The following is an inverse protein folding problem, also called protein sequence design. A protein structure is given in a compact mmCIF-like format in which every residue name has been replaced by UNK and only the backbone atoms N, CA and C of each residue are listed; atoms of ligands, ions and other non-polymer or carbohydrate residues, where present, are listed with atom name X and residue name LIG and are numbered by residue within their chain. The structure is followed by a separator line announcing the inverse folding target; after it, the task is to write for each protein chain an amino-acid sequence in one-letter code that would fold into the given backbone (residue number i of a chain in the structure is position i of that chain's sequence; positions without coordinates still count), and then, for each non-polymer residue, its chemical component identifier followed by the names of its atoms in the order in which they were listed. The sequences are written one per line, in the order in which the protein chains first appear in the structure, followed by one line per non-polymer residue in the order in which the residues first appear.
data_IF_534233931382
#
_entry.id   IF_534233931382
#
_cell.length_a   1.000
_cell.length_b   1.000
_cell.length_c   1.000
_cell.angle_alpha   90.00
_cell.angle_beta   90.00
_cell.angle_gamma   90.00
#
_symmetry.space_group_name_H-M   'P 1'
#
loop_
_entity.id
_entity.type
_entity.pdbx_description
1 polymer ?
#
# COMPACT_ATOMS: atom_id res chain seq x y z
N UNK A 1 10.69 5.71 55.03
CA UNK A 1 10.44 7.00 55.39
C UNK A 1 9.29 7.81 54.26
N UNK A 2 8.27 8.01 54.89
CA UNK A 2 7.39 8.70 55.96
C UNK A 2 6.11 8.78 55.04
N UNK A 3 4.67 8.47 55.36
CA UNK A 3 4.04 8.77 56.52
C UNK A 3 3.94 10.72 56.76
N UNK A 4 2.60 10.60 56.11
CA UNK A 4 1.78 11.62 56.83
C UNK A 4 1.72 12.91 56.28
N UNK A 5 0.63 14.16 55.98
CA UNK A 5 0.04 15.25 56.40
C UNK A 5 -1.30 15.48 55.68
N UNK A 6 -2.37 14.94 56.16
CA UNK A 6 -3.21 15.92 57.09
C UNK A 6 -3.19 17.73 56.85
N UNK A 7 -4.06 18.37 56.41
CA UNK A 7 -5.24 18.38 56.88
C UNK A 7 -6.11 19.03 56.68
N UNK A 8 -7.86 19.05 57.06
CA UNK A 8 -8.20 20.23 57.05
C UNK A 8 -10.34 19.88 57.27
N UNK A 9 -10.46 19.20 58.19
CA UNK A 9 -11.16 19.59 59.44
C UNK A 9 -12.49 21.14 59.18
N UNK A 10 -13.83 20.10 59.21
CA UNK A 10 -14.28 20.87 59.95
C UNK A 10 -15.40 19.47 60.88
N UNK A 11 -15.62 19.98 62.15
CA UNK A 11 -16.37 19.13 62.94
C UNK A 11 -16.73 20.73 64.25
N UNK A 12 -18.04 20.97 65.35
CA UNK A 12 -18.17 19.78 66.12
C UNK A 12 -19.68 19.27 66.20
N UNK A 13 -20.10 18.47 66.83
CA UNK A 13 -20.84 18.02 68.08
C UNK A 13 -22.14 18.40 68.46
N UNK A 14 -22.79 17.31 69.47
CA UNK A 14 -23.69 16.96 70.50
C UNK A 14 -25.21 17.48 70.12
N UNK A 15 -26.06 16.94 70.97
CA UNK A 15 -26.53 16.34 71.89
C UNK A 15 -28.01 14.80 71.76
N UNK A 16 -27.78 14.18 72.52
CA UNK A 16 -28.63 13.41 72.79
C UNK A 16 -30.64 13.52 72.92
N UNK A 17 -31.58 12.50 72.71
CA UNK A 17 -32.74 12.51 73.94
C UNK A 17 -32.99 11.05 73.55
N UNK A 18 -33.65 10.22 74.99
CA UNK A 18 -33.93 9.19 75.10
C UNK A 18 -35.64 9.35 75.20
N UNK A 19 -36.52 8.33 75.55
CA UNK A 19 -37.09 7.80 75.87
C UNK A 19 -38.21 6.06 75.34
N UNK A 20 -38.61 5.19 75.99
CA UNK A 20 -39.80 4.29 75.66
C UNK A 20 -40.77 4.81 77.05
N UNK A 21 -41.90 3.91 76.53
CA UNK A 21 -41.78 2.63 77.31
C UNK A 21 -42.78 1.92 76.58
N UNK A 22 -43.46 0.37 76.87
CA UNK A 22 -44.24 -0.81 77.51
C UNK A 22 -45.59 -0.58 77.79
N UNK A 23 -46.52 -1.64 77.15
CA UNK A 23 -46.97 -2.85 77.30
C UNK A 23 -48.83 -2.83 77.74
N UNK A 24 -48.93 -3.90 77.15
CA UNK A 24 -50.13 -4.88 77.25
C UNK A 24 -52.33 -4.11 77.23
N UNK A 25 -53.19 -4.98 76.22
CA UNK A 25 -53.66 -6.29 76.72
C UNK A 25 -54.51 -7.17 75.84
N UNK A 26 -55.24 -7.60 76.50
CA UNK A 26 -55.44 -8.98 75.61
C UNK A 26 -57.37 -9.50 75.67
N UNK A 27 -57.73 -9.42 74.49
CA UNK A 27 -59.03 -10.60 74.51
C UNK A 27 -60.08 -10.11 74.79
N UNK A 28 -61.14 -10.48 74.02
CA UNK A 28 -61.87 -12.14 73.40
C UNK A 28 -63.01 -11.65 72.39
N UNK A 29 -62.99 -12.50 71.01
CA UNK A 29 -64.06 -12.25 70.31
C UNK A 29 -64.53 -14.02 69.64
N UNK A 30 -65.35 -14.60 70.24
CA UNK A 30 -65.96 -15.84 69.57
C UNK A 30 -67.03 -15.61 68.25
N UNK A 31 -66.77 -16.45 67.18
CA UNK A 31 -67.97 -16.53 66.55
C UNK A 31 -67.81 -16.52 64.67
N UNK A 32 -68.76 -17.26 64.27
CA UNK A 32 -68.53 -17.34 63.25
C UNK A 32 -67.94 -19.01 61.87
N UNK A 33 -68.60 -19.66 62.22
CA UNK A 33 -68.11 -21.21 61.45
C UNK A 33 -69.01 -21.22 59.88
N UNK A 34 -68.72 -21.97 59.22
CA UNK A 34 -69.16 -22.12 58.03
C UNK A 34 -68.60 -22.71 56.93
N UNK A 35 -67.98 -23.78 56.95
CA UNK A 35 -68.28 -24.56 55.48
C UNK A 35 -67.45 -24.66 54.44
N UNK A 36 -66.81 -25.90 54.35
CA UNK A 36 -66.04 -26.11 52.76
C UNK A 36 -64.60 -27.01 53.14
N UNK A 37 -64.60 -28.39 53.04
CA UNK A 37 -64.10 -28.98 51.94
C UNK A 37 -62.83 -29.24 52.10
N UNK A 38 -62.24 -30.17 53.28
CA UNK A 38 -60.45 -31.32 53.01
C UNK A 38 -60.24 -31.08 51.27
N UNK A 39 -59.14 -30.76 51.08
CA UNK A 39 -59.16 -31.11 49.87
C UNK A 39 -58.36 -32.42 49.85
N UNK A 40 -59.39 -32.85 48.87
CA UNK A 40 -58.55 -34.92 48.83
C UNK A 40 -57.17 -34.51 48.51
N UNK A 41 -56.10 -35.47 48.79
CA UNK A 41 -54.79 -35.42 48.99
C UNK A 41 -54.58 -36.30 46.87
N UNK A 42 -55.19 -36.66 46.50
CA UNK A 42 -55.34 -37.06 45.27
C UNK A 42 -55.28 -35.64 44.24
N UNK A 43 -56.24 -34.80 44.65
CA UNK A 43 -56.63 -33.61 44.01
C UNK A 43 -55.59 -32.60 43.61
N UNK A 44 -54.82 -32.05 45.09
CA UNK A 44 -53.65 -31.62 45.56
C UNK A 44 -52.36 -31.81 44.77
N UNK A 45 -52.06 -33.46 44.81
CA UNK A 45 -51.05 -34.14 43.49
C UNK A 45 -51.10 -34.16 42.20
N UNK A 46 -52.25 -33.91 41.43
CA UNK A 46 -53.13 -33.58 40.10
C UNK A 46 -52.94 -32.62 39.76
N UNK A 47 -52.80 -31.71 40.60
CA UNK A 47 -52.75 -29.91 40.83
C UNK A 47 -51.18 -29.11 40.51
N UNK A 48 -50.53 -30.07 41.56
CA UNK A 48 -48.79 -30.15 41.10
C UNK A 48 -48.41 -30.53 40.20
N UNK A 49 -48.99 -32.00 39.78
CA UNK A 49 -48.11 -32.66 38.27
C UNK A 49 -48.65 -31.28 37.18
N UNK A 50 -49.94 -31.00 37.19
CA UNK A 50 -50.14 -30.18 36.18
C UNK A 50 -49.53 -29.00 36.19
N UNK A 51 -49.11 -28.09 37.90
CA UNK A 51 -48.18 -26.86 37.71
C UNK A 51 -46.75 -27.07 37.42
N UNK A 52 -46.20 -28.23 37.80
CA UNK A 52 -44.90 -28.68 37.06
C UNK A 52 -44.92 -29.15 35.86
N UNK A 53 -45.93 -29.24 34.86
CA UNK A 53 -46.22 -29.37 33.47
C UNK A 53 -46.19 -28.01 32.84
N UNK A 54 -47.10 -27.15 33.25
CA UNK A 54 -47.02 -25.61 32.66
C UNK A 54 -45.30 -24.99 33.27
N UNK A 55 -44.87 -25.50 34.00
CA UNK A 55 -43.60 -24.80 34.25
C UNK A 55 -42.11 -25.27 33.45
N UNK A 56 -42.49 -26.31 32.92
CA UNK A 56 -41.56 -26.79 32.04
C UNK A 56 -42.04 -26.57 30.89
N UNK A 57 -43.73 -26.75 30.48
CA UNK A 57 -43.45 -25.47 28.92
C UNK A 57 -42.91 -24.46 29.06
N UNK A 58 -43.39 -23.41 30.37
CA UNK A 58 -42.51 -22.38 30.03
C UNK A 58 -41.26 -21.84 29.64
N UNK A 59 -40.69 -23.06 30.67
CA UNK A 59 -39.02 -23.24 30.15
C UNK A 59 -38.41 -23.53 28.82
N UNK A 60 -39.21 -24.81 28.37
CA UNK A 60 -39.10 -24.73 27.44
C UNK A 60 -39.06 -23.83 25.94
N UNK A 61 -40.65 -23.22 25.75
CA UNK A 61 -41.06 -22.15 25.08
C UNK A 61 -39.70 -21.11 25.68
N UNK A 62 -39.61 -19.91 26.47
CA UNK A 62 -38.33 -19.29 26.95
C UNK A 62 -37.64 -19.82 26.32
N UNK A 63 -36.76 -21.54 26.43
CA UNK A 63 -35.65 -21.36 25.97
C UNK A 63 -35.57 -21.35 24.17
N UNK A 64 -36.52 -21.83 23.84
CA UNK A 64 -36.92 -21.75 22.37
C UNK A 64 -37.19 -20.10 21.89
N UNK A 65 -37.52 -19.18 22.80
CA UNK A 65 -37.66 -17.80 22.68
C UNK A 65 -36.32 -17.19 22.05
N UNK A 66 -35.56 -17.70 23.70
CA UNK A 66 -33.95 -17.53 23.39
C UNK A 66 -33.46 -17.53 22.69
N UNK A 67 -33.23 -18.87 22.12
CA UNK A 67 -32.57 -19.40 21.23
C UNK A 67 -33.12 -18.74 19.85
N UNK A 68 -34.08 -18.54 19.78
CA UNK A 68 -34.66 -17.75 18.27
C UNK A 68 -34.10 -16.20 17.79
N UNK A 69 -34.30 -15.42 19.36
CA UNK A 69 -33.56 -14.49 19.55
C UNK A 69 -31.65 -14.53 18.94
N UNK A 70 -31.17 -15.41 19.68
CA UNK A 70 -29.77 -15.54 19.65
C UNK A 70 -29.83 -16.10 17.98
N UNK A 71 -30.07 -16.87 17.91
CA UNK A 71 -29.99 -17.22 16.13
C UNK A 71 -30.38 -16.51 15.52
N UNK A 72 -31.09 -15.74 15.59
CA UNK A 72 -31.14 -14.70 14.22
C UNK A 72 -30.04 -13.41 14.10
N UNK A 73 -29.70 -12.92 15.83
CA UNK A 73 -28.89 -12.01 15.94
C UNK A 73 -26.75 -12.46 15.04
N UNK A 74 -27.13 -13.66 15.73
CA UNK A 74 -25.91 -14.35 15.26
C UNK A 74 -25.80 -14.33 13.14
N UNK A 75 -27.05 -14.79 13.14
CA UNK A 75 -26.80 -14.75 11.40
C UNK A 75 -27.27 -13.53 10.98
N UNK A 76 -27.41 -12.23 11.63
CA UNK A 76 -27.00 -10.86 11.17
C UNK A 76 -25.85 -10.43 11.28
N UNK A 77 -25.30 -10.62 12.26
CA UNK A 77 -23.78 -10.28 12.75
C UNK A 77 -22.82 -11.03 11.66
N UNK A 78 -22.87 -12.07 11.11
CA UNK A 78 -22.10 -13.25 10.26
C UNK A 78 -22.86 -12.39 8.62
N UNK A 79 -23.97 -11.85 8.57
CA UNK A 79 -24.09 -11.38 7.29
C UNK A 79 -23.66 -9.77 6.75
N UNK A 80 -23.04 -9.05 8.26
CA UNK A 80 -22.90 -7.72 8.23
C UNK A 80 -21.51 -7.74 7.87
N UNK A 81 -20.98 -8.91 9.05
CA UNK A 81 -19.52 -9.55 8.33
C UNK A 81 -18.82 -9.80 7.35
N UNK A 82 -19.63 -10.55 6.26
CA UNK A 82 -19.51 -10.55 5.00
C UNK A 82 -19.63 -9.68 4.05
N UNK A 83 -20.29 -8.87 4.39
CA UNK A 83 -20.67 -7.01 3.74
C UNK A 83 -19.63 -6.23 4.02
N UNK A 84 -19.30 -6.60 5.45
CA UNK A 84 -17.93 -5.41 6.16
C UNK A 84 -16.33 -5.82 5.06
N UNK A 85 -16.10 -7.21 4.84
CA UNK A 85 -15.26 -7.92 4.44
C UNK A 85 -15.09 -7.68 2.81
N UNK A 86 -16.46 -7.92 2.02
CA UNK A 86 -16.56 -7.63 0.79
C UNK A 86 -16.23 -6.29 0.57
N UNK A 87 -16.73 -5.44 1.10
CA UNK A 87 -17.14 -3.90 1.30
C UNK A 87 -15.47 -3.35 1.19
N UNK A 88 -15.02 -3.63 2.47
CA UNK A 88 -13.14 -3.73 2.31
C UNK A 88 -12.40 -4.12 1.18
N UNK A 89 -12.63 -5.27 0.32
CA UNK A 89 -11.79 -5.94 -0.12
C UNK A 89 -12.35 -5.22 -1.08
N UNK A 90 -13.56 -4.66 -2.12
CA UNK A 90 -13.68 -3.70 -3.25
C UNK A 90 -12.81 -2.97 -3.08
N UNK A 91 -13.21 -2.03 -2.37
CA UNK A 91 -12.63 -0.77 -1.97
C UNK A 91 -10.77 -0.84 -2.16
N UNK A 92 -10.55 -1.99 -1.73
CA UNK A 92 -8.76 -2.31 -1.78
C UNK A 92 -8.70 -2.05 -3.25
N UNK A 93 -9.46 -2.84 -4.06
CA UNK A 93 -9.01 -3.32 -5.62
C UNK A 93 -9.36 -1.60 -6.29
N UNK A 94 -10.44 -0.80 -5.98
CA UNK A 94 -10.70 0.18 -6.43
C UNK A 94 -9.96 1.63 -6.10
N UNK A 95 -10.22 1.55 -4.79
CA UNK A 95 -9.52 3.37 -4.63
C UNK A 95 -8.06 2.86 -3.98
N UNK A 96 -7.08 1.59 -4.41
CA UNK A 96 -5.74 1.46 -3.53
C UNK A 96 -5.01 0.58 -4.96
N UNK A 97 -5.55 -0.61 -5.35
CA UNK A 97 -4.70 -1.36 -6.52
C UNK A 97 -4.61 -0.93 -8.08
N UNK A 98 -6.73 -0.59 -8.02
CA UNK A 98 -5.65 0.01 -9.42
C UNK A 98 -5.30 1.78 -9.78
N UNK A 99 -5.36 2.39 -8.69
CA UNK A 99 -4.87 4.10 -8.65
C UNK A 99 -3.25 3.41 -8.69
N UNK A 100 -2.83 2.34 -7.74
CA UNK A 100 -1.49 2.34 -7.87
C UNK A 100 -0.99 1.68 -9.24
N UNK A 101 -1.27 0.45 -9.59
CA UNK A 101 -1.27 0.26 -10.65
C UNK A 101 -1.22 1.13 -11.79
N UNK A 102 -2.19 1.83 -12.15
CA UNK A 102 -2.40 3.09 -12.78
C UNK A 102 -1.30 3.96 -12.54
N UNK A 103 -0.90 4.72 -11.81
CA UNK A 103 0.03 5.40 -11.55
C UNK A 103 2.17 4.92 -12.12
N UNK A 104 2.25 3.46 -11.14
CA UNK A 104 3.32 2.67 -11.97
C UNK A 104 3.12 2.60 -13.31
N UNK A 105 2.08 3.15 -13.82
CA UNK A 105 2.44 2.56 -14.99
C UNK A 105 2.29 3.70 -16.06
N UNK A 106 2.36 5.02 -15.56
CA UNK A 106 1.95 6.02 -16.45
C UNK A 106 3.09 7.16 -16.82
N UNK A 107 4.14 6.40 -16.39
CA UNK A 107 5.07 7.05 -17.12
C UNK A 107 5.59 8.14 -16.69
N UNK A 108 5.18 8.84 -15.28
CA UNK A 108 4.96 10.29 -14.45
C UNK A 108 6.37 9.97 -13.76
N UNK A 109 6.87 11.30 -13.36
CA UNK A 109 8.22 11.11 -12.89
C UNK A 109 8.09 10.94 -10.61
N UNK A 110 9.18 10.99 -10.38
CA UNK A 110 9.17 10.78 -8.87
C UNK A 110 8.00 11.89 -8.23
N UNK A 111 8.01 13.24 -9.09
CA UNK A 111 7.45 14.27 -8.35
C UNK A 111 6.11 14.21 -8.23
N UNK A 112 5.62 13.83 -9.55
CA UNK A 112 4.31 13.75 -9.55
C UNK A 112 3.63 12.43 -9.03
N UNK A 113 4.39 11.31 -8.83
CA UNK A 113 3.93 10.14 -8.36
C UNK A 113 4.43 9.87 -6.80
N UNK A 114 5.00 10.74 -6.13
CA UNK A 114 5.18 10.36 -4.80
C UNK A 114 4.09 10.88 -3.91
N UNK A 115 3.21 12.21 -4.70
CA UNK A 115 2.19 12.47 -3.93
C UNK A 115 1.13 11.81 -3.89
N UNK A 116 0.43 10.92 -5.03
CA UNK A 116 -0.30 9.87 -5.52
C UNK A 116 0.12 8.65 -4.45
N UNK A 117 0.52 8.39 -4.63
CA UNK A 117 1.44 7.08 -3.74
C UNK A 117 1.35 7.32 -1.68
N UNK A 118 1.54 8.88 -1.72
CA UNK A 118 1.09 8.62 -0.11
C UNK A 118 -0.27 9.21 -0.11
N UNK A 119 -1.13 9.20 -1.03
CA UNK A 119 -2.81 9.32 -0.62
C UNK A 119 -3.20 7.70 -0.69
N UNK A 120 -2.55 6.53 -1.60
CA UNK A 120 -2.60 5.33 -1.54
C UNK A 120 -2.69 4.15 -0.37
N UNK A 121 -1.26 5.17 -0.04
CA UNK A 121 -0.82 4.90 1.27
C UNK A 121 -1.31 5.17 2.59
N UNK A 122 -2.22 5.97 2.86
CA UNK A 122 -3.15 6.54 3.81
C UNK A 122 -4.84 5.60 3.49
N UNK A 123 -4.92 5.36 2.13
CA UNK A 123 -6.18 4.60 2.05
C UNK A 123 -5.95 3.41 2.86
N UNK A 124 -4.99 2.72 2.16
CA UNK A 124 -4.50 1.78 2.45
C UNK A 124 -4.34 1.13 4.15
N UNK A 125 -3.63 2.03 5.11
CA UNK A 125 -3.51 2.38 6.03
C UNK A 125 -4.79 2.10 6.84
N UNK A 126 -5.96 2.71 6.40
CA UNK A 126 -6.81 2.94 6.92
C UNK A 126 -7.76 2.09 6.25
N UNK A 127 -7.77 1.22 5.64
CA UNK A 127 -8.35 -0.07 5.37
C UNK A 127 -7.65 -1.04 6.36
N UNK A 128 -6.80 -1.31 6.40
CA UNK A 128 -6.40 -2.49 7.36
C UNK A 128 -6.76 -2.13 8.63
N UNK A 129 -6.83 -0.82 9.05
CA UNK A 129 -7.15 -0.50 10.47
C UNK A 129 -9.13 -0.50 10.63
N UNK A 130 -9.55 -0.51 9.53
CA UNK A 130 -11.20 -0.72 9.51
C UNK A 130 -11.02 -2.17 9.92
N UNK A 131 -10.67 -3.13 8.93
CA UNK A 131 -10.65 -4.71 9.25
C UNK A 131 -10.49 -5.47 10.22
N UNK A 132 -9.10 -4.73 10.74
CA UNK A 132 -9.03 -5.09 12.48
C UNK A 132 -10.04 -4.71 13.67
N UNK A 133 -11.46 -3.84 13.10
CA UNK A 133 -11.80 -3.11 13.66
C UNK A 133 -13.41 -3.76 13.36
N UNK A 134 -13.23 -4.76 12.67
CA UNK A 134 -14.74 -5.31 12.78
C UNK A 134 -15.27 -6.59 13.16
N UNK A 135 -16.55 -6.80 13.07
CA UNK A 135 -17.08 -7.83 14.57
C UNK A 135 -16.91 -9.00 13.99
N UNK A 136 -16.02 -9.91 13.94
CA UNK A 136 -16.12 -11.12 13.52
C UNK A 136 -17.34 -12.01 14.44
N UNK A 137 -17.77 -12.99 13.66
CA UNK A 137 -18.75 -13.85 14.62
C UNK A 137 -17.56 -14.23 15.67
N UNK A 138 -18.35 -14.75 16.84
CA UNK A 138 -17.41 -15.19 18.49
C UNK A 138 -17.13 -16.51 18.45
N UNK A 139 -17.17 -17.20 16.94
CA UNK A 139 -16.71 -19.01 17.07
C UNK A 139 -15.20 -18.91 15.99
N UNK A 140 -14.80 -20.36 16.22
CA UNK A 140 -13.38 -20.54 15.76
C UNK A 140 -13.31 -19.66 14.27
N UNK A 141 -14.25 -20.61 13.74
CA UNK A 141 -14.30 -20.03 12.13
C UNK A 141 -14.23 -18.54 11.87
N UNK A 142 -14.95 -17.79 12.47
CA UNK A 142 -15.04 -16.13 12.71
C UNK A 142 -13.65 -15.71 12.61
N UNK A 143 -13.39 -16.29 14.14
CA UNK A 143 -11.48 -15.61 14.91
C UNK A 143 -10.52 -16.22 13.25
N UNK A 144 -11.60 -17.12 12.50
CA UNK A 144 -9.74 -17.68 11.80
C UNK A 144 -9.78 -17.09 10.47
N UNK A 145 -11.24 -16.85 9.92
CA UNK A 145 -11.19 -15.41 8.75
C UNK A 145 -10.91 -14.48 8.95
N UNK A 146 -10.95 -13.82 10.35
CA UNK A 146 -10.62 -12.28 11.08
C UNK A 146 -9.16 -12.03 10.85
N UNK A 147 -8.34 -13.73 11.71
CA UNK A 147 -7.10 -13.28 11.46
C UNK A 147 -6.18 -13.07 10.70
N UNK A 148 -7.21 -14.30 9.80
CA UNK A 148 -6.44 -14.23 7.92
C UNK A 148 -6.56 -13.31 7.16
N UNK A 149 -7.77 -12.28 7.39
CA UNK A 149 -8.23 -11.19 6.95
C UNK A 149 -6.77 -9.78 6.96
N UNK A 150 -6.84 -9.95 8.34
CA UNK A 150 -5.96 -9.24 9.30
C UNK A 150 -4.78 -9.31 8.86
N UNK A 151 -4.24 -9.90 8.54
CA UNK A 151 -2.95 -10.70 8.04
C UNK A 151 -2.99 -10.45 6.62
N UNK A 152 -3.90 -10.33 5.46
CA UNK A 152 -4.02 -10.43 4.13
C UNK A 152 -3.80 -8.38 3.94
N UNK A 153 -4.68 -7.73 4.62
CA UNK A 153 -4.80 -6.18 4.84
C UNK A 153 -3.56 -5.60 5.10
N UNK A 154 -3.01 -6.34 6.51
CA UNK A 154 -1.62 -5.99 6.81
C UNK A 154 -0.12 -6.02 5.57
N UNK A 155 -0.76 -7.15 5.01
CA UNK A 155 0.20 -7.46 4.11
C UNK A 155 0.07 -5.96 2.67
N UNK A 156 -1.15 -6.09 2.76
CA UNK A 156 -1.01 -4.91 1.53
C UNK A 156 -0.99 -3.56 1.69
N UNK A 157 -1.06 -3.40 2.83
CA UNK A 157 -0.85 -1.59 3.40
C UNK A 157 0.64 -1.40 3.33
N UNK A 158 1.74 -2.87 4.42
CA UNK A 158 3.02 -2.67 4.17
C UNK A 158 3.34 -2.79 2.89
N UNK A 159 3.26 -3.36 1.47
CA UNK A 159 3.46 -3.18 0.97
C UNK A 159 2.82 -1.93 -0.11
N UNK A 160 1.99 -1.32 -0.20
CA UNK A 160 2.22 -0.27 -0.40
C UNK A 160 3.04 1.02 -0.24
N UNK A 161 3.10 0.98 1.47
CA UNK A 161 4.15 1.94 1.87
C UNK A 161 5.29 1.87 1.27
N UNK A 162 5.95 0.29 1.37
CA UNK A 162 6.90 0.17 0.96
C UNK A 162 7.27 0.07 -0.34
N UNK A 163 6.59 0.54 -1.53
CA UNK A 163 6.35 0.96 -2.78
C UNK A 163 6.27 2.12 -3.16
N UNK A 164 5.54 3.07 -2.18
CA UNK A 164 5.80 4.41 -2.23
C UNK A 164 7.35 5.13 -1.42
N UNK A 165 7.53 4.54 -0.48
CA UNK A 165 8.89 4.95 -0.05
C UNK A 165 10.19 4.36 -1.05
N UNK A 166 10.33 3.35 -1.94
CA UNK A 166 11.49 3.37 -2.37
C UNK A 166 11.06 3.61 -3.87
N UNK A 167 10.30 3.94 -4.49
CA UNK A 167 9.58 4.68 -6.15
C UNK A 167 10.86 5.76 -6.21
N UNK A 168 10.70 6.57 -5.14
CA UNK A 168 11.89 7.96 -5.77
C UNK A 168 13.16 7.30 -5.82
N UNK A 169 13.85 6.23 -5.47
CA UNK A 169 15.30 5.62 -5.57
C UNK A 169 14.86 4.91 -6.60
N UNK A 170 13.51 3.89 -7.17
CA UNK A 170 13.84 3.31 -8.08
C UNK A 170 13.39 3.96 -9.66
N UNK A 171 12.98 5.60 -9.38
CA UNK A 171 13.03 6.59 -10.37
C UNK A 171 14.40 7.23 -10.47
N UNK A 172 15.21 7.08 -9.71
CA UNK A 172 16.09 7.71 -9.20
C UNK A 172 17.38 7.42 -10.15
N UNK A 173 18.91 7.30 -9.90
CA UNK A 173 19.88 7.49 -10.64
C UNK A 173 20.15 5.88 -10.91
N UNK A 174 20.05 5.06 -12.26
CA UNK A 174 19.84 3.90 -12.59
C UNK A 174 21.27 2.77 -12.33
N UNK A 175 22.10 3.59 -11.83
CA UNK A 175 23.37 3.17 -11.20
C UNK A 175 22.96 2.49 -10.06
N UNK A 176 21.99 2.95 -8.94
CA UNK A 176 21.43 2.87 -7.81
C UNK A 176 20.04 2.85 -7.42
N UNK A 177 20.10 2.73 -8.78
CA UNK A 177 17.97 2.19 -8.56
C UNK A 177 17.59 0.74 -8.19
N UNK A 178 18.40 -0.23 -8.81
CA UNK A 178 18.06 -1.72 -8.73
C UNK A 178 17.76 -2.30 -7.54
N UNK A 179 18.15 -2.06 -6.21
CA UNK A 179 17.42 -2.55 -5.03
C UNK A 179 16.17 -1.49 -4.56
N UNK A 180 15.98 -0.51 -5.09
CA UNK A 180 14.62 -0.22 -5.40
C UNK A 180 13.88 -0.71 -5.77
N UNK A 181 13.90 -1.33 -7.14
CA UNK A 181 13.63 -1.85 -8.16
C UNK A 181 13.44 -3.39 -7.33
N UNK A 182 14.07 -3.84 -7.44
CA UNK A 182 14.04 -5.46 -6.56
C UNK A 182 12.90 -5.46 -5.20
N UNK A 183 12.57 -4.31 -4.40
CA UNK A 183 12.01 -4.22 -3.07
C UNK A 183 10.79 -4.46 -3.99
N UNK A 184 10.22 -2.93 -4.62
CA UNK A 184 9.31 -2.81 -5.74
C UNK A 184 8.88 -4.25 -5.83
N UNK A 185 9.46 -5.13 -6.83
CA UNK A 185 9.00 -6.22 -7.45
C UNK A 185 8.66 -7.33 -6.35
N UNK A 186 9.73 -7.62 -5.36
CA UNK A 186 9.31 -8.15 -3.71
C UNK A 186 7.75 -7.64 -3.16
N UNK A 187 7.69 -6.42 -3.26
CA UNK A 187 6.45 -6.09 -2.53
C UNK A 187 5.17 -6.24 -3.49
N UNK A 188 5.27 -6.76 -4.75
CA UNK A 188 4.38 -7.31 -5.80
C UNK A 188 3.89 -8.99 -5.40
N UNK A 189 4.81 -9.34 -4.76
CA UNK A 189 4.71 -10.58 -4.34
C UNK A 189 4.14 -10.88 -3.36
N UNK A 190 4.23 -10.03 -1.95
CA UNK A 190 3.47 -9.53 -0.70
C UNK A 190 1.94 -8.69 -1.13
N UNK A 191 1.66 -8.22 -2.40
CA UNK A 191 0.39 -8.26 -2.48
C UNK A 191 -0.31 -9.36 -3.04
N UNK A 192 0.28 -9.95 -3.72
CA UNK A 192 -0.18 -11.18 -4.38
C UNK A 192 -0.29 -12.43 -3.27
N UNK A 193 0.46 -12.62 -2.24
CA UNK A 193 0.45 -13.15 -1.25
C UNK A 193 -0.59 -12.78 -0.22
N UNK A 194 -0.86 -11.53 -0.41
CA UNK A 194 -2.85 -11.11 0.60
C UNK A 194 -3.76 -11.67 -0.18
N UNK A 195 -3.81 -12.01 -1.70
CA UNK A 195 -4.58 -11.94 -2.14
C UNK A 195 -4.93 -14.06 -2.44
N UNK A 196 -4.08 -14.77 -2.29
CA UNK A 196 -3.94 -16.28 -1.95
C UNK A 196 -4.49 -16.27 -0.61
N UNK A 197 -3.95 -15.57 0.15
CA UNK A 197 -4.53 -15.54 1.73
C UNK A 197 -6.23 -15.50 2.06
N UNK A 198 -7.08 -14.27 1.05
CA UNK A 198 -8.10 -13.93 1.33
C UNK A 198 -8.73 -15.32 -0.06
N UNK A 199 -8.22 -16.01 -0.58
CA UNK A 199 -9.37 -16.77 -1.84
C UNK A 199 -9.09 -18.08 -0.81
N UNK A 200 -7.87 -18.65 -0.38
CA UNK A 200 -7.73 -19.72 0.20
C UNK A 200 -7.82 -20.04 1.91
N UNK A 201 -8.11 -19.26 2.65
CA UNK A 201 -8.59 -18.68 3.71
C UNK A 201 -9.50 -18.10 4.41
N UNK A 202 -9.66 -16.72 4.16
CA UNK A 202 -10.79 -15.90 4.85
C UNK A 202 -12.03 -16.17 4.10
N UNK A 203 -12.05 -16.30 2.73
CA UNK A 203 -13.21 -16.53 2.18
C UNK A 203 -14.25 -17.60 2.10
N UNK A 204 -13.39 -18.99 2.01
CA UNK A 204 -13.79 -20.37 2.43
C UNK A 204 -14.70 -20.64 3.95
N UNK A 205 -13.63 -19.92 4.73
CA UNK A 205 -14.19 -19.57 5.96
C UNK A 205 -15.44 -19.02 6.21
N UNK A 206 -15.79 -18.08 5.67
CA UNK A 206 -16.59 -16.79 5.63
C UNK A 206 -17.98 -17.50 5.16
N UNK A 207 -17.83 -17.87 3.75
CA UNK A 207 -18.94 -18.55 3.06
C UNK A 207 -19.21 -20.36 3.81
N UNK A 208 -18.08 -20.66 4.06
CA UNK A 208 -18.87 -22.06 4.64
C UNK A 208 -19.87 -21.73 6.10
N UNK A 209 -19.46 -20.90 6.98
CA UNK A 209 -19.59 -20.06 8.30
C UNK A 209 -21.44 -19.64 7.65
N UNK A 210 -21.58 -19.06 6.25
CA UNK A 210 -22.74 -18.74 5.43
C UNK A 210 -23.60 -19.50 5.27
N UNK A 211 -22.91 -20.75 4.71
CA UNK A 211 -23.92 -21.95 4.74
C UNK A 211 -24.50 -22.52 5.53
N UNK A 212 -23.80 -23.09 6.56
CA UNK A 212 -23.92 -23.70 8.00
C UNK A 212 -25.08 -22.82 8.74
N UNK A 213 -25.29 -21.27 8.65
CA UNK A 213 -26.31 -20.46 9.29
C UNK A 213 -27.21 -20.42 8.62
N UNK A 214 -27.56 -21.27 7.09
CA UNK A 214 -28.76 -21.28 6.44
C UNK A 214 -29.10 -19.92 5.43
N UNK A 215 -27.61 -19.12 5.20
CA UNK A 215 -27.73 -17.77 4.90
C UNK A 215 -27.75 -17.97 2.91
N UNK A 216 -28.57 -17.88 2.18
CA UNK A 216 -28.75 -18.32 0.95
C UNK A 216 -28.37 -16.60 0.09
N UNK A 217 -27.28 -16.34 -0.72
CA UNK A 217 -26.98 -16.03 -1.24
C UNK A 217 -26.13 -14.16 -0.85
N UNK A 218 -25.83 -14.83 -0.03
CA UNK A 218 -24.25 -14.00 0.64
C UNK A 218 -23.18 -14.64 0.71
N UNK A 219 -22.23 -14.03 -0.05
CA UNK A 219 -20.84 -15.19 -0.33
C UNK A 219 -19.68 -13.64 -0.16
N UNK A 220 -18.79 -13.90 -0.06
CA UNK A 220 -17.55 -12.72 -0.02
C UNK A 220 -17.29 -12.77 -1.70
N UNK A 221 -17.79 -11.34 -1.64
CA UNK A 221 -16.84 -11.02 -2.94
C UNK A 221 -16.02 -10.54 -3.19
N UNK A 222 -15.03 -11.22 -4.18
CA UNK A 222 -13.34 -10.67 -3.72
C UNK A 222 -12.95 -11.04 -5.11
N UNK A 223 -11.91 -9.77 -5.71
CA UNK A 223 -11.47 -9.79 -6.53
C UNK A 223 -9.65 -9.65 -6.90
N UNK A 224 -9.13 -10.27 -7.10
CA UNK A 224 -7.41 -10.01 -7.41
C UNK A 224 -7.04 -8.74 -7.80
N UNK A 225 -6.02 -8.02 -6.79
CA UNK A 225 -5.35 -7.30 -6.13
C UNK A 225 -4.61 -7.29 -7.46
N UNK A 226 -3.93 -7.90 -8.01
CA UNK A 226 -2.80 -8.41 -8.59
C UNK A 226 -3.26 -9.25 -9.65
N UNK A 227 -3.67 -8.37 -11.26
CA UNK A 227 -3.84 -8.86 -12.04
C UNK A 227 -3.29 -9.57 -13.36
N UNK A 228 -1.67 -8.66 -12.84
CA UNK A 228 -0.96 -8.87 -14.20
C UNK A 228 0.36 -9.38 -13.29
N UNK A 229 0.33 -10.41 -13.74
CA UNK A 229 1.77 -11.64 -13.23
C UNK A 229 2.89 -10.89 -13.29
N UNK A 230 3.28 -10.30 -14.38
CA UNK A 230 4.44 -9.55 -14.89
C UNK A 230 4.84 -8.89 -13.88
N UNK A 231 4.23 -7.43 -13.14
CA UNK A 231 4.83 -7.59 -12.09
C UNK A 231 5.11 -7.96 -10.76
N UNK A 232 5.26 -9.02 -10.98
CA UNK A 232 6.52 -10.13 -10.16
C UNK A 232 8.07 -9.89 -10.39
N UNK A 233 8.43 -8.88 -11.72
CA UNK A 233 9.49 -9.63 -12.50
C UNK A 233 10.20 -8.28 -11.84
N UNK A 234 11.38 -8.24 -11.67
CA UNK A 234 12.35 -6.88 -11.40
C UNK A 234 12.08 -5.94 -12.78
N UNK A 235 12.57 -6.57 -14.22
CA UNK A 235 12.40 -6.28 -15.41
C UNK A 235 11.49 -5.82 -16.05
N UNK A 236 9.92 -6.23 -15.55
CA UNK A 236 8.61 -5.70 -15.45
C UNK A 236 8.30 -4.42 -14.96
N UNK A 237 9.07 -4.17 -13.70
CA UNK A 237 8.94 -3.29 -13.07
C UNK A 237 9.50 -1.78 -13.49
N UNK A 238 11.00 -2.19 -14.09
CA UNK A 238 11.80 -0.72 -14.99
C UNK A 238 11.41 -0.90 -15.62
N UNK A 239 10.38 -1.89 -16.96
CA UNK A 239 9.87 -1.45 -18.23
C UNK A 239 8.86 -0.65 -17.52
N UNK A 240 8.01 -0.81 -16.62
CA UNK A 240 6.70 -0.04 -16.57
C UNK A 240 6.94 1.49 -15.91
N UNK A 241 8.29 1.45 -14.69
CA UNK A 241 8.53 2.64 -14.16
C UNK A 241 9.11 3.09 -15.58
N UNK A 242 9.99 2.68 -16.70
CA UNK A 242 10.73 3.58 -17.37
C UNK A 242 9.42 3.65 -19.09
N UNK A 243 8.65 3.57 -18.93
CA UNK A 243 7.94 3.99 -19.96
C UNK A 243 7.57 5.02 -20.36
N UNK A 244 8.03 6.07 -19.96
CA UNK A 244 8.68 7.13 -20.94
C UNK A 244 9.48 8.02 -20.92
N UNK A 245 10.21 8.31 -22.01
CA UNK A 245 11.59 8.75 -22.10
C UNK A 245 12.11 10.09 -21.64
N UNK A 246 13.47 9.65 -21.47
CA UNK A 246 14.26 10.97 -21.78
C UNK A 246 13.79 11.99 -21.03
N UNK A 247 13.57 12.73 -19.98
CA UNK A 247 13.19 13.82 -19.51
C UNK A 247 14.19 14.00 -18.34
N UNK A 248 15.44 13.16 -17.95
CA UNK A 248 16.04 13.44 -16.83
C UNK A 248 16.61 15.19 -16.41
N UNK A 249 16.44 15.72 -15.53
CA UNK A 249 17.28 16.50 -14.97
C UNK A 249 18.75 16.11 -15.10
N UNK A 250 19.55 16.91 -15.76
CA UNK A 250 21.39 16.07 -15.53
C UNK A 250 21.46 15.96 -13.97
N UNK A 251 21.68 14.58 -14.08
CA UNK A 251 22.73 14.39 -12.48
C UNK A 251 24.22 14.33 -12.36
N UNK A 252 24.93 14.74 -11.46
CA UNK A 252 26.37 15.16 -11.70
C UNK A 252 27.10 14.19 -11.60
N UNK A 253 28.01 13.51 -12.86
CA UNK A 253 28.75 12.20 -12.52
C UNK A 253 29.24 12.05 -13.99
N UNK A 254 30.46 11.38 -14.34
CA UNK A 254 30.91 11.36 -15.17
C UNK A 254 29.80 10.03 -16.37
N UNK A 255 29.98 9.89 -17.53
CA UNK A 255 29.50 9.07 -18.43
C UNK A 255 30.40 7.86 -17.83
N UNK A 256 29.24 6.80 -17.26
CA UNK A 256 29.73 5.04 -17.73
C UNK A 256 30.29 5.36 -19.12
N UNK A 257 31.32 4.13 -18.78
CA UNK A 257 31.58 3.29 -19.99
C UNK A 257 31.47 1.82 -19.27
N UNK A 258 30.44 1.05 -19.99
CA UNK A 258 30.14 -0.30 -19.66
C UNK A 258 30.49 -1.24 -20.72
N UNK A 259 31.44 -0.99 -21.90
CA UNK A 259 32.00 -1.51 -22.84
C UNK A 259 32.29 -3.27 -22.88
N UNK A 260 33.04 -3.45 -21.67
CA UNK A 260 33.81 -4.26 -20.71
C UNK A 260 32.60 -5.07 -20.24
N UNK A 261 31.61 -4.90 -19.48
CA UNK A 261 30.33 -6.11 -19.01
C UNK A 261 29.85 -6.82 -20.27
N UNK A 262 29.42 -7.99 -20.07
CA UNK A 262 29.00 -8.95 -20.87
C UNK A 262 27.22 -8.48 -21.47
N UNK A 263 27.58 -8.81 -22.81
CA UNK A 263 26.13 -8.20 -23.04
C UNK A 263 25.28 -9.57 -22.91
N UNK A 264 24.18 -9.22 -22.42
CA UNK A 264 22.74 -10.01 -21.91
C UNK A 264 22.51 -10.67 -23.27
N UNK A 265 22.33 -10.52 -24.33
CA UNK A 265 21.82 -10.70 -25.83
C UNK A 265 22.88 -10.88 -26.84
N UNK A 266 22.72 -11.44 -27.79
CA UNK A 266 23.96 -11.85 -28.55
C UNK A 266 23.39 -11.00 -29.88
N UNK A 267 24.72 -10.57 -30.89
CA UNK A 267 24.47 -9.83 -31.86
C UNK A 267 25.82 -8.52 -31.30
N UNK A 268 25.99 -7.55 -32.60
CA UNK A 268 26.62 -6.64 -32.33
C UNK A 268 25.95 -5.06 -31.39
N UNK A 269 26.94 -5.20 -30.36
CA UNK A 269 25.96 -3.78 -29.44
C UNK A 269 26.93 -2.46 -30.33
N UNK A 270 26.15 -1.52 -29.94
CA UNK A 270 26.42 -0.06 -29.65
C UNK A 270 25.96 1.00 -30.37
N UNK A 271 26.33 2.40 -29.40
CA UNK A 271 25.53 3.54 -29.85
C UNK A 271 26.77 4.70 -30.41
N UNK A 272 26.06 5.55 -31.08
CA UNK A 272 27.15 6.35 -31.98
C UNK A 272 26.04 7.80 -31.61
N UNK A 273 26.66 9.04 -31.41
CA UNK A 273 26.13 10.29 -31.67
C UNK A 273 26.19 10.86 -33.03
N UNK A 274 24.90 11.15 -33.29
CA UNK A 274 24.84 11.62 -34.93
C UNK A 274 24.83 13.04 -35.25
N UNK A 275 24.47 13.74 -33.78
CA UNK A 275 23.94 15.19 -33.62
C UNK A 275 24.14 15.78 -32.19
N UNK A 276 24.07 17.05 -31.97
CA UNK A 276 23.67 17.87 -31.11
C UNK A 276 23.27 18.90 -31.15
N UNK A 277 23.13 19.78 -30.60
CA UNK A 277 22.33 20.83 -30.38
C UNK A 277 22.19 21.81 -28.83
N UNK A 278 22.24 23.09 -29.31
CA UNK A 278 21.83 24.32 -27.67
C UNK A 278 21.01 25.08 -28.05
N UNK A 279 19.94 25.41 -27.51
CA UNK A 279 19.06 26.46 -27.72
C UNK A 279 18.50 26.33 -29.06
N UNK A 280 18.65 25.24 -29.91
CA UNK A 280 18.28 25.09 -31.04
C UNK A 280 19.01 25.66 -32.05
N UNK A 281 20.50 26.30 -31.16
CA UNK A 281 21.53 25.91 -32.24
C UNK A 281 22.29 24.22 -32.41
N UNK A 282 22.62 23.76 -33.90
CA UNK A 282 23.34 23.00 -34.10
C UNK A 282 24.63 23.25 -33.98
N UNK A 283 25.32 22.23 -33.54
CA UNK A 283 26.73 22.33 -32.94
C UNK A 283 27.61 21.42 -33.89
N UNK A 284 28.23 22.27 -34.46
CA UNK A 284 29.31 21.27 -35.56
C UNK A 284 30.66 21.03 -35.19
N UNK A 285 31.22 19.79 -35.13
CA UNK A 285 32.00 19.04 -34.72
C UNK A 285 33.40 19.97 -34.86
N UNK A 286 34.21 20.61 -34.37
CA UNK A 286 35.70 21.61 -34.72
C UNK A 286 35.55 22.71 -34.57
N UNK A 287 34.11 23.38 -34.71
CA UNK A 287 33.57 24.64 -35.10
C UNK A 287 33.46 25.98 -33.59
N UNK A 288 33.55 26.67 -33.57
CA UNK A 288 33.23 27.59 -32.06
C UNK A 288 31.93 27.95 -32.69
N UNK A 289 30.91 27.57 -31.49
CA UNK A 289 29.11 28.35 -31.57
C UNK A 289 29.14 29.24 -30.68
N UNK A 290 28.37 30.42 -31.06
CA UNK A 290 27.91 31.00 -30.02
C UNK A 290 26.34 30.38 -29.76
N UNK A 291 26.05 30.09 -28.48
CA UNK A 291 24.42 29.57 -27.76
C UNK A 291 23.86 30.37 -26.90
N UNK A 292 22.74 30.34 -27.18
CA UNK A 292 21.35 31.11 -26.06
C UNK A 292 20.79 29.92 -25.24
N UNK A 293 20.80 29.92 -24.14
CA UNK A 293 19.97 28.87 -23.21
C UNK A 293 20.65 28.19 -22.99
N UNK A 294 20.29 26.70 -22.53
CA UNK A 294 20.82 25.59 -21.92
C UNK A 294 20.43 23.92 -22.18
N UNK A 295 19.46 24.25 -22.97
CA UNK A 295 18.56 23.20 -23.52
C UNK A 295 19.42 22.40 -24.71
N UNK A 296 20.33 21.25 -24.34
CA UNK A 296 21.12 20.38 -24.81
C UNK A 296 20.49 19.28 -25.15
N UNK A 297 20.38 19.04 -26.67
CA UNK A 297 19.80 17.85 -27.66
C UNK A 297 21.05 16.80 -27.59
N UNK A 298 21.07 16.18 -27.28
CA UNK A 298 22.21 14.93 -28.28
C UNK A 298 21.66 13.97 -28.69
N UNK A 299 21.76 13.64 -30.19
CA UNK A 299 21.42 12.48 -31.07
C UNK A 299 21.93 11.81 -30.96
N UNK A 300 21.43 10.04 -30.12
CA UNK A 300 22.36 9.35 -30.38
C UNK A 300 21.29 8.09 -31.01
N UNK A 301 21.74 7.21 -32.08
CA UNK A 301 21.81 6.59 -32.89
C UNK A 301 21.99 5.19 -31.78
N UNK A 302 21.36 4.36 -32.08
CA UNK A 302 21.30 2.78 -31.80
C UNK A 302 22.02 1.95 -32.93
N UNK A 303 23.20 1.85 -33.21
CA UNK A 303 24.12 1.21 -34.43
C UNK A 303 24.15 -0.10 -34.75
N UNK A 304 23.72 -0.74 -33.42
CA UNK A 304 23.76 -2.01 -33.05
C UNK A 304 22.60 -3.27 -33.91
N UNK A 305 22.30 -4.03 -33.32
CA UNK A 305 21.86 -5.26 -33.54
C UNK A 305 20.83 -5.79 -32.53
N UNK A 306 20.86 -5.13 -31.45
CA UNK A 306 20.13 -5.40 -30.16
C UNK A 306 19.59 -4.25 -29.30
N UNK A 307 19.01 -4.31 -28.40
CA UNK A 307 18.18 -3.13 -27.91
C UNK A 307 19.25 -2.97 -27.33
N UNK A 308 19.36 -1.78 -26.86
CA UNK A 308 20.50 -1.06 -25.76
C UNK A 308 19.52 -0.24 -24.34
N UNK A 309 20.12 -0.60 -23.68
CA UNK A 309 19.93 -0.54 -22.15
C UNK A 309 20.65 0.35 -21.04
N UNK A 310 20.03 1.13 -19.87
CA UNK A 310 21.23 1.72 -19.54
C UNK A 310 22.30 2.76 -19.77
N UNK A 311 21.88 3.55 -21.51
CA UNK A 311 22.94 4.22 -21.85
C UNK A 311 23.06 5.47 -21.11
N UNK A 312 24.30 5.97 -20.91
CA UNK A 312 24.31 7.14 -20.50
C UNK A 312 24.65 7.97 -21.49
N UNK A 313 24.22 9.53 -21.15
CA UNK A 313 24.74 10.50 -22.39
C UNK A 313 24.85 11.56 -21.62
N UNK A 314 25.63 12.27 -21.94
CA UNK A 314 26.06 13.87 -21.24
C UNK A 314 27.57 14.40 -21.66
N UNK A 315 27.79 14.73 -20.92
CA UNK A 315 29.31 15.64 -20.95
C UNK A 315 30.13 16.39 -19.78
N UNK A 316 30.84 16.69 -20.18
CA UNK A 316 32.12 17.92 -19.93
C UNK A 316 31.77 18.91 -20.41
N UNK A 317 31.74 20.25 -19.96
CA UNK A 317 31.75 21.34 -20.19
C UNK A 317 33.64 22.09 -19.09
N UNK A 318 34.30 22.38 -20.23
CA UNK A 318 35.46 22.73 -19.46
C UNK A 318 35.71 23.93 -19.45
N UNK A 319 35.42 25.54 -19.12
CA UNK A 319 35.49 26.50 -19.04
C UNK A 319 36.77 27.24 -19.71
N UNK A 320 36.70 28.35 -20.08
CA UNK A 320 38.31 28.61 -20.53
C UNK A 320 39.26 29.11 -18.82
N UNK A 321 38.43 29.25 -17.95
CA UNK A 321 38.87 29.68 -16.46
C UNK A 321 38.19 28.71 -15.52
N UNK A 322 38.63 27.95 -15.17
CA UNK A 322 37.81 27.23 -14.01
C UNK A 322 37.95 25.65 -14.22
N UNK A 323 36.80 24.83 -12.65
CA UNK A 323 36.74 23.66 -13.36
C UNK A 323 36.25 22.59 -13.67
N UNK A 324 36.38 21.90 -14.55
CA UNK A 324 35.25 21.20 -15.26
C UNK A 324 33.93 20.92 -14.61
N UNK A 325 32.77 20.84 -15.26
CA UNK A 325 31.92 20.64 -15.54
C UNK A 325 31.05 19.05 -15.73
N UNK A 326 31.09 18.17 -14.97
CA UNK A 326 30.28 17.05 -15.61
C UNK A 326 29.08 16.70 -15.45
N UNK A 327 27.81 16.24 -15.96
CA UNK A 327 26.69 16.41 -16.53
C UNK A 327 26.07 14.89 -17.14
N UNK A 328 25.08 14.43 -16.63
CA UNK A 328 24.62 13.33 -17.74
C UNK A 328 23.51 12.59 -17.30
N UNK A 329 22.55 12.54 -17.94
CA UNK A 329 21.42 11.77 -17.94
C UNK A 329 21.69 10.06 -18.66
N UNK A 330 20.53 9.42 -18.25
CA UNK A 330 20.68 8.05 -18.82
C UNK A 330 19.12 7.87 -19.78
N UNK A 331 19.43 7.12 -20.60
CA UNK A 331 18.41 6.84 -21.83
C UNK A 331 18.04 5.31 -21.47
N UNK A 332 16.91 4.95 -20.81
CA UNK A 332 16.58 3.80 -20.15
C UNK A 332 16.73 2.59 -21.42
N UNK A 333 16.49 2.93 -22.32
CA UNK A 333 16.35 1.94 -23.77
C UNK A 333 16.76 2.66 -24.97
N UNK A 334 17.26 2.36 -25.67
CA UNK A 334 17.34 2.59 -27.34
C UNK A 334 17.13 1.33 -28.19
N UNK A 335 15.84 1.58 -28.93
CA UNK A 335 15.90 -0.04 -29.53
C UNK A 335 16.89 -0.14 -30.61
N UNK A 336 16.76 -0.88 -31.56
CA UNK A 336 18.05 -1.63 -32.12
C UNK A 336 17.68 -0.73 -33.47
N UNK A 337 18.48 0.15 -34.06
CA UNK A 337 18.39 1.18 -35.24
C UNK A 337 17.51 2.01 -35.09
N UNK A 338 17.25 2.55 -34.01
CA UNK A 338 16.62 3.95 -33.62
C UNK A 338 17.52 4.93 -33.11
N UNK A 339 16.60 6.12 -33.85
CA UNK A 339 17.84 7.08 -33.00
C UNK A 339 16.70 8.24 -31.93
N UNK A 340 16.98 8.63 -31.19
CA UNK A 340 16.63 9.35 -29.78
C UNK A 340 17.40 10.90 -29.75
N UNK A 341 16.67 11.44 -29.68
CA UNK A 341 16.96 13.01 -28.90
C UNK A 341 17.41 12.69 -27.50
N UNK A 342 18.05 13.57 -27.27
CA UNK A 342 18.59 13.14 -25.34
C UNK A 342 18.47 14.92 -24.88
N UNK A 343 17.60 15.22 -23.96
CA UNK A 343 17.61 16.94 -23.94
C UNK A 343 18.10 16.79 -22.23
N UNK A 344 18.97 17.82 -22.63
CA UNK A 344 19.51 17.52 -21.39
C UNK A 344 19.86 18.89 -21.04
N UNK A 345 18.99 19.48 -19.37
CA UNK A 345 19.11 21.36 -19.15
C UNK A 345 20.55 21.24 -18.47
N UNK A 346 21.04 21.78 -19.03
CA UNK A 346 22.91 22.08 -18.37
C UNK A 346 22.36 23.06 -17.09
N UNK A 347 23.52 22.62 -16.26
CA UNK A 347 23.29 23.06 -14.88
C UNK A 347 23.96 24.39 -14.68
N UNK A 348 23.05 25.23 -13.47
CA UNK A 348 23.53 26.36 -13.38
C UNK A 348 24.62 27.35 -13.46
N UNK A 349 25.96 26.48 -13.18
CA UNK A 349 27.32 26.73 -13.42
C UNK A 349 28.06 26.48 -14.50
N UNK A 350 27.23 26.47 -16.07
CA UNK A 350 27.38 26.21 -17.10
C UNK A 350 27.64 27.81 -17.91
N UNK A 351 28.22 27.99 -17.75
CA UNK A 351 28.23 29.51 -18.83
C UNK A 351 30.23 30.14 -19.22
N UNK A 352 30.07 31.13 -19.71
CA UNK A 352 31.20 31.85 -20.53
C UNK A 352 31.58 31.28 -21.65
N UNK A 353 32.79 30.95 -22.36
CA UNK A 353 33.39 30.37 -23.19
C UNK A 353 34.30 28.90 -22.61
N UNK A 354 34.09 27.96 -23.40
CA UNK A 354 35.01 26.71 -22.97
C UNK A 354 34.71 25.37 -24.13
N UNK A 355 35.36 24.20 -23.68
CA UNK A 355 35.40 23.52 -24.49
C UNK A 355 34.04 22.63 -24.15
N UNK A 356 33.08 22.02 -24.63
CA UNK A 356 32.07 21.49 -24.46
C UNK A 356 32.44 19.86 -25.12
N UNK A 357 32.87 18.31 -24.40
CA UNK A 357 32.90 17.52 -24.94
C UNK A 357 31.40 16.40 -24.47
N UNK A 358 30.74 15.98 -25.50
CA UNK A 358 29.68 14.89 -25.08
C UNK A 358 30.01 13.84 -25.55
N UNK A 359 29.22 12.80 -24.43
CA UNK A 359 29.68 11.45 -24.61
C UNK A 359 28.71 10.86 -24.65
N UNK A 360 28.30 9.53 -25.06
CA UNK A 360 27.21 8.38 -25.10
C UNK A 360 28.14 7.32 -24.72
N UNK A 361 27.57 6.82 -22.99
CA UNK A 361 28.70 5.52 -22.56
C UNK A 361 28.87 4.31 -23.46
N UNK A 362 29.74 3.68 -23.20
CA UNK A 362 30.20 2.39 -24.06
C UNK A 362 29.04 1.37 -23.12
N UNK A 363 28.21 0.60 -24.10
CA UNK A 363 27.16 -0.33 -24.30
C UNK A 363 27.80 -1.95 -23.81
N UNK A 364 27.59 -2.70 -22.81
CA UNK A 364 27.88 -3.95 -22.68
C UNK A 364 28.12 -4.67 -24.09
N UNK A 365 29.73 -5.44 -24.01
CA UNK A 365 29.90 -5.61 -25.51
C UNK A 365 29.97 -4.76 -26.38
N UNK A 366 30.19 -3.51 -26.76
CA UNK A 366 30.64 -2.27 -27.47
C UNK A 366 31.77 -2.54 -28.04
N UNK A 367 32.35 -2.83 -28.94
CA UNK A 367 33.70 -2.91 -29.82
C UNK A 367 34.14 -1.54 -30.11
N UNK A 368 33.49 -0.93 -30.51
CA UNK A 368 34.06 0.41 -31.57
C UNK A 368 32.97 1.72 -30.37
N UNK A 369 34.18 2.06 -29.72
CA UNK A 369 33.78 3.65 -29.18
C UNK A 369 34.14 5.05 -29.74
N UNK A 370 34.66 5.13 -31.06
CA UNK A 370 35.10 6.20 -31.56
C UNK A 370 33.83 7.14 -32.07
N UNK A 371 32.55 6.41 -32.42
CA UNK A 371 31.65 7.06 -32.79
C UNK A 371 31.12 7.97 -31.35
N UNK A 372 31.39 7.87 -30.18
CA UNK A 372 30.58 7.90 -28.70
C UNK A 372 31.08 9.20 -28.26
N UNK A 373 32.01 10.05 -28.72
CA UNK A 373 32.50 11.08 -28.58
C UNK A 373 32.48 12.05 -29.28
N UNK A 374 32.11 13.54 -29.04
CA UNK A 374 32.35 14.61 -29.76
C UNK A 374 33.01 15.70 -28.43
N UNK A 375 33.45 16.88 -29.45
CA UNK A 375 33.85 17.69 -29.17
C UNK A 375 33.70 19.36 -30.10
N UNK A 376 33.05 20.04 -29.07
CA UNK A 376 32.88 21.05 -29.49
C UNK A 376 33.24 22.25 -28.53
N UNK A 377 33.56 24.01 -28.95
CA UNK A 377 33.78 25.25 -29.01
C UNK A 377 32.97 25.70 -28.68
N UNK A 378 32.00 26.42 -27.52
CA UNK A 378 30.88 26.73 -27.23
C UNK A 378 31.03 28.22 -26.28
N UNK A 379 30.42 28.89 -27.11
CA UNK A 379 30.40 30.29 -25.83
C UNK A 379 29.06 30.82 -25.79
N UNK A 380 28.67 30.60 -24.83
CA UNK A 380 27.38 31.04 -23.62
C UNK A 380 27.00 32.48 -24.01
N UNK A 381 26.32 32.66 -24.94
CA UNK A 381 25.61 34.13 -25.00
C UNK A 381 24.59 34.21 -23.82
N UNK A 382 25.00 35.23 -23.52
CA UNK A 382 24.20 36.04 -21.90
C UNK A 382 22.58 36.33 -22.36
#
# INVERSE_FOLDING_TARGET
MSFFDDDDFDEPTHVAHEAAPRRTSRRPGLGGGGGGLSPDPQQARVRQMVALGVIVLVLILLTLAINGCVKSGRTNALKDYSRDVTAVLQESKSEVAEPLFAALSSGEDATALVPKLNSLRETADNEAKRAKNFSPPGDDRGKAAQHDLELAMNLRSQAIRTIADRLPSALGDPDTSQPAIDAIAGQMQALLASDVIIIARTKPLIDEALKDAGVSGASVQYTRIVSDASWLTPETVTTKLGATGGGGTASSGAVKDRSKETPTTAGRHGNGITGASIGGTTLTAGEAATVTGRDLKIQVANQGEADESNVDVGGTFTPASGKAISFKTTVKTITQGASVDVPITLPATVKGEGELKIQVGGVPGEENLTNNTQTFTVTFGG
#
